data_IF_138980515553
#
_entry.id   IF_138980515553
#
_cell.length_a   1.000
_cell.length_b   1.000
_cell.length_c   1.000
_cell.angle_alpha   90.00
_cell.angle_beta   90.00
_cell.angle_gamma   90.00
#
_symmetry.space_group_name_H-M   'P 1'
#
loop_
_entity.id
_entity.type
_entity.pdbx_description
1 polymer ?
#
# COMPACT_ATOMS: atom_id res chain seq x y z
N UNK A 1 -5.74 1.12 19.67
CA UNK A 1 -4.79 0.72 19.39
C UNK A 1 -4.25 1.22 17.28
N UNK A 2 -3.19 1.88 17.23
CA UNK A 2 -2.45 1.36 15.88
C UNK A 2 -2.32 -0.25 15.46
N UNK A 3 -2.37 -0.32 13.98
CA UNK A 3 -2.03 -1.27 13.34
C UNK A 3 -1.10 -1.28 12.22
N UNK A 4 0.06 -1.07 12.32
CA UNK A 4 0.93 -0.90 11.12
C UNK A 4 0.95 -2.21 9.58
N UNK A 5 0.31 -1.97 8.86
CA UNK A 5 0.45 -3.31 7.99
C UNK A 5 1.96 -3.16 7.07
N UNK A 6 2.59 -3.95 6.55
CA UNK A 6 3.92 -4.40 5.48
C UNK A 6 3.75 -5.55 4.78
N UNK A 7 3.95 -5.30 3.77
CA UNK A 7 4.10 -6.93 2.75
C UNK A 7 5.09 -6.05 1.80
N UNK A 8 5.75 -7.26 1.09
CA UNK A 8 6.73 -7.10 0.40
C UNK A 8 5.83 -7.28 -0.85
N UNK A 9 6.06 -6.63 -1.94
CA UNK A 9 5.80 -6.40 -3.74
C UNK A 9 6.12 -7.17 -4.50
N UNK A 10 5.82 -8.10 -5.23
CA UNK A 10 6.29 -8.62 -6.23
C UNK A 10 7.23 -8.13 -6.48
N UNK A 11 7.29 -6.71 -7.06
CA UNK A 11 8.44 -6.13 -7.81
C UNK A 11 9.81 -6.29 -7.30
N UNK A 12 9.34 -6.36 -5.63
CA UNK A 12 10.63 -6.39 -4.75
C UNK A 12 11.74 -7.62 -5.02
N UNK A 13 12.05 -7.84 -5.97
CA UNK A 13 13.33 -8.84 -6.09
C UNK A 13 14.23 -9.09 -5.09
N UNK A 14 14.41 -8.05 -4.30
CA UNK A 14 15.87 -7.99 -3.75
C UNK A 14 15.73 -8.82 -2.56
N UNK A 15 15.55 -10.15 -2.54
CA UNK A 15 15.51 -10.92 -1.82
C UNK A 15 16.57 -12.11 -1.46
N UNK A 16 17.93 -11.47 -1.27
CA UNK A 16 18.92 -12.38 -0.98
C UNK A 16 18.71 -13.16 0.21
N UNK A 17 18.71 -14.77 -0.12
CA UNK A 17 18.74 -16.13 0.45
C UNK A 17 18.84 -15.96 2.05
N UNK A 18 19.85 -14.72 2.74
CA UNK A 18 20.50 -15.09 3.69
C UNK A 18 19.79 -13.88 4.81
N UNK A 19 18.78 -13.32 4.50
CA UNK A 19 17.99 -11.97 5.63
C UNK A 19 16.88 -12.74 5.83
N UNK A 20 16.95 -12.02 7.37
CA UNK A 20 15.51 -12.26 8.50
C UNK A 20 14.34 -11.36 7.49
N UNK A 21 14.57 -10.57 7.08
CA UNK A 21 13.50 -9.68 6.54
C UNK A 21 14.01 -8.51 5.47
N UNK A 22 13.41 -8.59 4.47
CA UNK A 22 13.13 -7.97 3.59
C UNK A 22 13.93 -6.32 3.48
N UNK A 23 14.31 -6.09 2.47
CA UNK A 23 15.21 -4.25 2.96
C UNK A 23 13.93 -3.85 2.15
N UNK A 24 12.96 -3.51 1.48
CA UNK A 24 11.56 -3.11 1.08
C UNK A 24 10.89 -3.23 2.45
N UNK A 25 10.37 -4.08 2.91
CA UNK A 25 9.90 -4.38 4.46
C UNK A 25 10.56 -3.05 5.72
N UNK A 26 11.73 -3.17 5.95
CA UNK A 26 12.27 -2.18 6.78
C UNK A 26 12.60 -0.87 6.21
N UNK A 27 12.67 -0.57 4.81
CA UNK A 27 12.79 0.70 4.26
C UNK A 27 10.73 0.94 4.54
N UNK A 28 9.36 0.16 4.38
CA UNK A 28 8.41 0.37 4.77
C UNK A 28 8.02 0.90 6.46
N UNK A 29 8.45 0.28 7.02
CA UNK A 29 9.02 0.08 8.74
C UNK A 29 9.17 1.71 9.16
N UNK A 30 10.16 2.18 8.69
CA UNK A 30 10.96 3.25 8.48
C UNK A 30 10.57 4.71 8.34
N UNK A 31 10.06 4.45 7.01
CA UNK A 31 9.01 5.71 7.03
C UNK A 31 7.51 5.60 7.31
N UNK A 32 6.98 4.60 8.14
CA UNK A 32 5.33 4.92 8.50
C UNK A 32 6.14 4.80 9.84
N UNK A 33 7.22 4.97 11.02
CA UNK A 33 7.81 4.92 11.96
C UNK A 33 8.18 6.93 12.08
N UNK A 34 8.85 7.21 10.83
CA UNK A 34 8.68 8.56 10.67
C UNK A 34 7.51 9.26 10.63
N UNK A 35 6.49 8.92 10.07
CA UNK A 35 5.24 9.35 10.14
C UNK A 35 4.47 9.68 11.49
N UNK A 36 4.78 8.75 12.04
CA UNK A 36 4.18 8.55 13.44
C UNK A 36 4.80 9.50 14.63
N UNK A 37 5.76 9.48 14.37
CA UNK A 37 6.99 10.44 15.57
C UNK A 37 6.40 11.32 15.33
N UNK A 38 6.25 12.13 13.74
CA UNK A 38 5.76 13.37 13.14
C UNK A 38 4.40 13.58 14.10
N UNK A 39 3.77 12.85 14.27
CA UNK A 39 2.46 13.29 14.62
C UNK A 39 2.40 12.85 16.37
N UNK A 40 2.02 13.54 17.13
CA UNK A 40 1.83 13.55 19.13
C UNK A 40 0.97 12.46 19.17
N UNK A 41 0.09 13.08 18.50
CA UNK A 41 -1.33 11.95 18.62
C UNK A 41 -1.27 10.44 18.57
N UNK A 42 -0.56 9.93 17.78
CA UNK A 42 -0.35 8.57 17.26
C UNK A 42 0.97 8.05 17.90
N UNK A 43 1.79 8.69 18.44
CA UNK A 43 3.12 8.56 18.70
C UNK A 43 2.18 8.06 20.50
N UNK A 44 1.92 8.41 20.73
CA UNK A 44 1.01 8.36 21.92
C UNK A 44 0.48 6.96 22.45
N UNK A 45 0.07 6.29 21.50
CA UNK A 45 -0.94 5.20 20.79
C UNK A 45 -0.59 4.22 21.05
N UNK A 46 -0.53 2.95 21.20
CA UNK A 46 0.09 1.72 21.59
C UNK A 46 -0.18 0.95 19.87
N UNK A 47 1.02 0.40 19.39
CA UNK A 47 1.01 -0.06 18.27
C UNK A 47 1.32 -1.75 18.08
N UNK A 48 0.40 -2.17 17.00
CA UNK A 48 1.10 -3.80 16.47
C UNK A 48 1.31 -3.75 14.95
N UNK A 49 2.07 -4.23 14.67
CA UNK A 49 3.16 -4.82 13.69
C UNK A 49 2.20 -5.59 12.77
N UNK A 50 1.81 -5.82 11.61
CA UNK A 50 1.44 -6.97 10.75
C UNK A 50 2.45 -7.08 9.34
N UNK A 51 3.10 -8.39 9.10
CA UNK A 51 3.58 -8.50 8.44
C UNK A 51 3.36 -9.57 7.26
N UNK A 52 3.31 -9.37 5.96
CA UNK A 52 2.98 -10.39 5.63
C UNK A 52 4.25 -10.48 4.43
N UNK A 53 5.65 -10.83 4.67
CA UNK A 53 6.94 -11.52 4.19
C UNK A 53 7.03 -12.76 3.40
N UNK A 54 7.16 -12.59 2.66
CA UNK A 54 7.84 -14.46 2.11
C UNK A 54 7.15 -15.24 1.25
N UNK A 55 5.99 -14.74 0.83
CA UNK A 55 4.80 -15.11 0.38
C UNK A 55 5.10 -14.87 -1.32
N UNK A 56 5.61 -16.42 -1.84
CA UNK A 56 5.57 -16.52 -3.04
C UNK A 56 4.38 -16.06 -3.96
N UNK A 57 4.77 -15.48 -5.27
CA UNK A 57 3.91 -15.12 -5.77
C UNK A 57 2.43 -15.62 -6.31
N UNK A 58 2.06 -17.09 -5.57
CA UNK A 58 1.30 -17.61 -6.12
C UNK A 58 0.10 -18.28 -4.62
N UNK A 59 0.77 -17.72 -3.40
CA UNK A 59 0.04 -17.71 -2.55
C UNK A 59 -1.36 -16.29 -2.39
N UNK A 60 -2.29 -16.41 -2.36
CA UNK A 60 -3.90 -15.42 -2.85
C UNK A 60 -4.00 -15.15 -0.68
N UNK A 61 -2.98 -15.57 0.36
CA UNK A 61 -2.98 -15.77 1.25
C UNK A 61 -2.29 -14.84 2.31
N UNK A 62 -2.98 -13.29 2.47
CA UNK A 62 -2.48 -12.71 3.54
C UNK A 62 -3.06 -12.53 4.90
N UNK A 63 -2.08 -13.71 5.55
CA UNK A 63 -2.76 -13.82 6.88
C UNK A 63 -2.50 -13.16 8.32
N UNK A 64 -1.24 -11.86 7.89
CA UNK A 64 -1.36 -10.78 8.61
C UNK A 64 -2.01 -9.96 8.36
N UNK A 65 -2.65 -9.65 7.18
CA UNK A 65 -4.01 -8.67 6.65
C UNK A 65 -5.26 -9.26 7.65
N UNK A 66 -5.23 -10.16 7.39
CA UNK A 66 -6.75 -11.19 7.88
C UNK A 66 -6.46 -10.77 9.44
N UNK A 67 -5.77 -10.82 10.17
CA UNK A 67 -5.20 -10.51 11.52
C UNK A 67 -5.48 -9.16 11.60
N UNK A 68 -5.45 -8.34 10.68
CA UNK A 68 -5.62 -6.98 11.22
C UNK A 68 -6.80 -6.50 10.89
N UNK A 69 -7.24 -7.12 9.78
CA UNK A 69 -9.13 -7.19 9.73
C UNK A 69 -9.67 -7.59 11.05
N UNK A 70 -9.43 -8.66 10.85
CA UNK A 70 -10.04 -9.67 12.25
C UNK A 70 -9.80 -8.28 13.72
N UNK A 71 -8.69 -7.63 13.70
CA UNK A 71 -8.46 -6.77 15.30
C UNK A 71 -9.01 -5.66 14.86
N UNK A 72 -9.57 -4.61 13.53
CA UNK A 72 -10.50 -3.74 13.36
C UNK A 72 -11.77 -4.28 13.66
N UNK A 73 -12.56 -5.61 13.18
CA UNK A 73 -13.75 -5.83 13.13
C UNK A 73 -14.23 -6.16 14.86
N UNK A 74 -13.42 -6.52 15.77
CA UNK A 74 -13.08 -6.65 17.03
C UNK A 74 -12.88 -5.40 18.15
N UNK A 75 -12.95 -3.93 17.12
CA UNK A 75 -12.35 -2.88 17.96
C UNK A 75 -11.54 -2.66 18.58
N UNK A 76 -10.15 -3.32 18.51
CA UNK A 76 -9.00 -3.25 19.03
C UNK A 76 -7.99 -2.43 18.31
N UNK A 77 -8.20 -2.29 16.89
CA UNK A 77 -7.21 -1.80 15.80
C UNK A 77 -8.29 -0.76 15.76
N UNK A 78 -8.09 0.63 15.70
CA UNK A 78 -8.79 1.88 15.41
C UNK A 78 -7.90 2.98 14.20
N UNK A 79 -6.89 2.81 14.30
CA UNK A 79 -5.82 3.03 13.23
C UNK A 79 -5.26 2.19 12.26
N UNK A 80 -4.67 2.20 10.83
CA UNK A 80 -4.20 1.90 10.06
C UNK A 80 -3.15 2.83 9.69
N UNK A 81 -2.44 2.19 9.44
CA UNK A 81 -1.24 2.98 8.43
C UNK A 81 -0.20 1.98 7.63
N UNK A 82 -0.25 2.28 6.61
CA UNK A 82 0.35 1.73 5.59
C UNK A 82 1.60 2.94 4.47
N UNK A 83 2.38 2.18 4.08
CA UNK A 83 3.24 2.70 3.17
C UNK A 83 2.35 3.53 2.40
N UNK A 84 1.70 2.79 1.50
CA UNK A 84 1.21 3.11 0.63
C UNK A 84 -0.49 2.26 -0.08
N UNK A 85 -1.15 3.00 -0.38
CA UNK A 85 -2.43 1.88 -1.16
C UNK A 85 -1.82 0.56 -1.78
N UNK A 86 -1.28 0.48 -2.46
CA UNK A 86 -0.50 -0.81 -3.10
C UNK A 86 -0.74 -2.15 -2.11
N UNK A 87 -0.52 -1.53 -0.69
CA UNK A 87 -0.23 -2.47 0.44
C UNK A 87 -1.18 -3.23 1.07
N UNK A 88 -2.41 -2.34 0.85
CA UNK A 88 -3.36 -3.30 1.36
C UNK A 88 -4.76 -4.03 0.33
N UNK A 89 -4.63 -3.46 -0.91
CA UNK A 89 -5.31 -4.10 -1.34
C UNK A 89 -4.26 -5.14 -2.86
N UNK A 90 -4.87 -5.92 -4.07
CA UNK A 90 -4.20 -6.05 -4.77
C UNK A 90 -4.40 -5.64 -5.76
N UNK A 91 -5.77 -5.42 -6.22
CA UNK A 91 -6.46 -3.96 -7.09
C UNK A 91 -7.26 -3.46 -6.68
N UNK A 92 -7.49 -2.86 -7.48
CA UNK A 92 -8.84 -1.11 -7.40
C UNK A 92 -9.49 -1.67 -7.07
N UNK A 93 -10.32 -2.74 -7.16
CA UNK A 93 -11.54 -3.04 -6.66
C UNK A 93 -11.64 -3.54 -5.06
N UNK A 94 -10.76 -4.02 -4.53
CA UNK A 94 -10.43 -4.80 -3.69
C UNK A 94 -10.09 -3.09 -2.50
N UNK A 95 -9.36 -2.79 -2.93
CA UNK A 95 -8.95 -1.39 -2.39
C UNK A 95 -9.87 -0.28 -2.48
N UNK A 96 -10.66 -0.34 -3.12
CA UNK A 96 -11.81 0.46 -3.17
C UNK A 96 -13.29 0.07 -1.93
N UNK A 97 -13.73 -1.08 -1.90
CA UNK A 97 -14.20 -2.01 -0.91
C UNK A 97 -14.06 -1.34 0.77
N UNK A 98 -12.11 -1.86 0.87
CA UNK A 98 -12.10 -1.46 1.97
C UNK A 98 -11.96 0.28 2.75
N UNK A 99 -11.22 0.81 1.38
CA UNK A 99 -11.66 2.59 1.96
C UNK A 99 -13.07 3.22 2.04
N UNK A 100 -13.83 2.39 1.37
CA UNK A 100 -15.30 3.48 0.94
C UNK A 100 -16.64 3.13 1.89
N UNK A 101 -16.30 1.33 2.43
CA UNK A 101 -17.05 0.79 3.13
C UNK A 101 -16.68 0.26 4.15
N UNK A 102 -15.60 -0.68 4.30
CA UNK A 102 -15.09 -1.18 5.50
C UNK A 102 -14.43 -0.56 6.69
N UNK A 103 -13.82 -0.08 6.20
CA UNK A 103 -13.26 0.80 7.50
C UNK A 103 -14.30 2.05 7.79
N UNK A 104 -14.90 2.79 6.83
CA UNK A 104 -16.30 3.97 7.54
C UNK A 104 -17.16 2.94 8.41
N UNK A 105 -17.37 1.95 7.72
CA UNK A 105 -18.06 0.82 8.72
C UNK A 105 -17.39 0.34 10.06
N UNK A 106 -16.47 0.37 9.42
CA UNK A 106 -15.87 -0.46 11.33
C UNK A 106 -15.27 0.36 12.21
N UNK A 107 -15.52 2.32 11.42
CA UNK A 107 -15.03 3.51 12.79
C UNK A 107 -13.71 3.14 12.08
N UNK A 108 -13.04 2.86 11.72
CA UNK A 108 -11.12 2.86 11.43
C UNK A 108 -10.76 3.90 10.83
N UNK A 109 -9.95 4.86 11.10
CA UNK A 109 -8.89 6.11 10.81
C UNK A 109 -7.83 4.89 9.59
N UNK A 110 -8.23 4.93 8.54
CA UNK A 110 -6.69 4.57 7.55
C UNK A 110 -6.04 5.96 7.21
N UNK A 111 -4.91 5.86 7.20
CA UNK A 111 -3.58 6.35 6.55
C UNK A 111 -2.76 5.70 5.92
N UNK A 112 -2.22 6.63 4.67
CA UNK A 112 -1.96 6.02 3.74
C UNK A 112 -0.37 7.17 3.33
N UNK A 113 0.56 6.91 3.70
CA UNK A 113 1.90 8.01 4.29
C UNK A 113 2.37 8.34 2.70
N UNK A 114 2.56 7.79 1.81
CA UNK A 114 3.03 7.88 0.35
C UNK A 114 2.16 8.44 -0.59
N UNK A 115 0.70 8.47 -0.12
CA UNK A 115 -0.11 8.33 -0.90
C UNK A 115 -0.47 10.13 -0.13
N UNK A 116 -0.15 10.50 0.60
CA UNK A 116 -0.73 11.65 1.38
C UNK A 116 -1.92 11.50 2.05
N UNK A 117 -2.72 10.68 2.26
CA UNK A 117 -4.05 10.19 2.33
C UNK A 117 -4.34 9.73 4.00
N UNK A 118 -5.38 10.79 4.55
CA UNK A 118 -5.76 10.51 6.07
C UNK A 118 -7.00 10.72 5.94
N UNK A 119 -8.09 9.57 6.51
CA UNK A 119 -9.66 9.28 6.39
C UNK A 119 -9.66 10.08 7.73
N UNK A 120 -9.02 10.63 8.85
CA UNK A 120 -9.69 11.32 9.56
C UNK A 120 -9.61 12.71 9.66
N UNK A 121 -8.57 13.13 8.44
CA UNK A 121 -8.82 14.99 7.95
C UNK A 121 -9.40 15.06 7.31
N UNK A 122 -10.27 14.24 6.84
CA UNK A 122 -11.72 14.17 5.88
C UNK A 122 -13.10 14.31 6.58
N UNK A 123 -12.91 14.85 7.37
CA UNK A 123 -13.92 14.41 8.54
C UNK A 123 -14.89 16.04 8.31
N UNK A 124 -15.27 16.56 6.70
CA UNK A 124 -16.15 17.11 6.69
C UNK A 124 -16.83 16.78 5.46
N UNK A 125 -18.06 16.47 5.95
CA UNK A 125 -19.72 15.98 5.02
C UNK A 125 -19.21 16.00 3.52
N UNK A 126 -18.37 15.90 2.51
CA UNK A 126 -17.59 16.02 1.30
C UNK A 126 -17.75 13.94 0.93
N UNK A 127 -18.29 13.14 1.05
CA UNK A 127 -18.03 12.10 0.66
C UNK A 127 -18.03 11.77 -0.49
N UNK A 128 -17.86 12.92 -1.53
CA UNK A 128 -17.52 13.03 -2.92
C UNK A 128 -16.33 13.35 -3.71
N UNK A 129 -15.47 13.99 -2.62
CA UNK A 129 -14.30 14.99 -2.19
C UNK A 129 -13.44 13.07 -2.33
N UNK A 130 -13.73 12.57 -1.29
CA UNK A 130 -13.32 11.18 -0.74
C UNK A 130 -13.18 10.36 -2.32
N UNK A 131 -14.54 10.04 -2.52
CA UNK A 131 -14.28 9.27 -3.59
C UNK A 131 -13.70 9.92 -4.90
N UNK A 132 -13.46 11.21 -5.72
CA UNK A 132 -12.63 11.45 -6.51
C UNK A 132 -10.99 11.27 -5.63
N UNK A 133 -10.90 11.58 -4.24
CA UNK A 133 -9.35 11.39 -3.81
C UNK A 133 -8.84 9.63 -4.46
N UNK A 134 -9.63 9.20 -4.00
CA UNK A 134 -9.47 7.80 -4.07
C UNK A 134 -9.49 7.30 -5.33
N UNK A 135 -10.23 7.13 -6.31
CA UNK A 135 -9.87 7.66 -7.88
C UNK A 135 -8.74 8.18 -8.26
N UNK A 136 -8.49 9.48 -7.97
CA UNK A 136 -7.20 9.84 -7.70
C UNK A 136 -6.31 9.10 -7.99
N UNK A 137 -5.97 8.91 -6.57
CA UNK A 137 -4.81 8.07 -6.38
C UNK A 137 -4.76 6.34 -6.50
N UNK A 138 -5.54 5.59 -7.32
CA UNK A 138 -5.63 4.51 -7.75
C UNK A 138 -5.28 4.65 -8.91
N UNK A 139 -5.56 5.77 -9.89
CA UNK A 139 -5.08 6.33 -11.33
C UNK A 139 -3.65 6.32 -11.17
N UNK A 140 -3.44 7.44 -10.51
CA UNK A 140 -2.04 7.34 -10.40
C UNK A 140 -1.22 6.15 -10.01
N UNK A 141 -1.35 5.30 -8.91
CA UNK A 141 -0.87 4.19 -8.63
C UNK A 141 -0.40 3.08 -10.20
N UNK A 142 -1.72 2.84 -10.52
CA UNK A 142 -1.59 2.39 -12.06
C UNK A 142 -1.10 2.42 -13.21
N UNK A 143 -0.86 4.40 -12.80
CA UNK A 143 -0.10 4.81 -13.66
C UNK A 143 1.34 4.33 -13.62
N UNK A 144 2.01 4.50 -12.57
CA UNK A 144 3.01 4.50 -12.02
C UNK A 144 3.18 3.03 -11.98
N UNK A 145 2.57 1.92 -11.89
CA UNK A 145 2.91 0.41 -12.20
C UNK A 145 3.26 -0.09 -13.57
N UNK A 146 2.12 0.89 -14.71
CA UNK A 146 2.00 0.54 -15.45
C UNK A 146 4.00 1.18 -16.52
N UNK A 147 3.87 2.38 -15.97
CA UNK A 147 5.23 2.86 -16.66
C UNK A 147 6.20 1.93 -16.00
N UNK A 148 6.24 1.36 -14.94
CA UNK A 148 7.71 0.69 -14.41
C UNK A 148 7.53 -0.45 -15.70
N UNK A 149 6.24 -1.31 -15.45
CA UNK A 149 5.86 -2.62 -16.62
C UNK A 149 6.77 -2.05 -17.84
N UNK A 150 6.18 -1.28 -18.67
CA UNK A 150 6.76 -0.95 -19.50
C UNK A 150 8.00 -0.43 -19.76
N UNK A 151 8.57 0.43 -18.81
CA UNK A 151 9.93 0.39 -18.56
C UNK A 151 10.57 -0.62 -18.53
N UNK A 152 10.23 -2.02 -17.94
CA UNK A 152 11.17 -3.45 -17.60
C UNK A 152 10.48 -3.98 -19.05
N UNK A 153 9.72 -3.97 -19.63
CA UNK A 153 9.31 -4.45 -20.97
C UNK A 153 10.81 -4.22 -21.89
N UNK A 154 10.53 -2.47 -21.66
CA UNK A 154 11.25 -2.24 -23.01
C UNK A 154 13.07 -2.32 -23.05
N UNK A 155 13.39 -2.28 -21.37
CA UNK A 155 14.78 -2.87 -21.13
C UNK A 155 15.34 -4.56 -21.27
N UNK A 156 14.19 -4.95 -21.38
CA UNK A 156 14.60 -6.33 -21.98
C UNK A 156 14.60 -6.61 -23.41
N UNK A 157 13.32 -6.03 -23.86
CA UNK A 157 13.77 -6.02 -25.76
C UNK A 157 14.51 -5.30 -26.16
N UNK A 158 15.28 -4.11 -25.35
CA UNK A 158 16.44 -3.42 -25.86
C UNK A 158 17.66 -4.66 -25.69
N UNK A 159 17.82 -5.12 -24.43
CA UNK A 159 18.49 -6.36 -24.64
C UNK A 159 18.44 -7.40 -25.42
N UNK A 160 17.63 -7.66 -25.97
CA UNK A 160 17.19 -8.88 -26.89
C UNK A 160 17.68 -7.65 -28.53
N UNK A 161 18.30 -6.85 -29.11
CA UNK A 161 18.35 -5.80 -29.87
C UNK A 161 16.97 -5.77 -30.76
N UNK A 162 16.28 -5.92 -29.86
CA UNK A 162 14.80 -5.02 -30.50
C UNK A 162 15.14 -3.71 -30.19
N UNK A 163 14.49 -3.05 -32.00
CA UNK A 163 14.25 -1.89 -31.93
C UNK A 163 12.48 -1.05 -31.20
N UNK A 164 13.09 -0.27 -30.22
CA UNK A 164 11.86 0.04 -29.51
C UNK A 164 11.33 1.53 -30.40
N UNK A 165 11.52 2.02 -31.49
CA UNK A 165 11.59 3.51 -32.36
C UNK A 165 10.67 3.45 -32.79
N UNK A 166 9.15 4.05 -32.08
CA UNK A 166 7.49 4.27 -33.36
C UNK A 166 8.27 4.86 -34.66
N UNK A 167 7.41 4.57 -35.26
CA UNK A 167 7.03 5.16 -36.96
C UNK A 167 7.73 6.17 -37.22
N UNK A 168 8.38 7.16 -37.87
CA UNK A 168 8.49 8.28 -37.84
C UNK A 168 7.85 8.34 -39.39
N UNK A 169 7.09 8.73 -39.68
CA UNK A 169 6.72 9.11 -41.07
C UNK A 169 7.16 10.47 -41.55
N UNK A 170 7.79 9.83 -42.85
CA UNK A 170 8.38 10.72 -43.29
C UNK A 170 7.75 11.69 -44.19
#
# INVERSE_FOLDING_TARGET
MIGTYYRLSLTDEDVGADKAESNSIQGQRGLVEGYIMAHPELAAEPRQEYVDDGYSGTSTSRPAFQRLIQGAQAGKVKTIIVKDFSRCARDDIEAGDYMERIFPLLGVRFISVNDGYDSGMQIGNDVRGLEVAIKNIINASYSRDLSATIAAADHVMQKKGMYLGGYRPV
#
